data_IF_174231534620
#
_entry.id   IF_174231534620
#
_cell.length_a   1.000
_cell.length_b   1.000
_cell.length_c   1.000
_cell.angle_alpha   90.00
_cell.angle_beta   90.00
_cell.angle_gamma   90.00
#
_symmetry.space_group_name_H-M   'P 1'
#
loop_
_entity.id
_entity.type
_entity.pdbx_description
1 polymer ?
#
# COMPACT_ATOMS: atom_id res chain seq x y z
N UNK A 1 -25.70 -7.51 19.09
CA UNK A 1 -24.96 -6.93 18.00
C UNK A 1 -24.57 -8.23 17.15
N UNK A 2 -24.64 -8.15 15.41
CA UNK A 2 -24.54 -8.74 14.82
C UNK A 2 -23.69 -7.88 13.41
N UNK A 3 -23.45 -8.30 12.02
CA UNK A 3 -22.15 -8.32 11.80
C UNK A 3 -23.69 -7.11 10.73
N UNK A 4 -24.60 -8.00 10.32
CA UNK A 4 -25.66 -7.40 9.40
C UNK A 4 -26.17 -5.86 10.07
N UNK A 5 -25.88 -5.63 11.20
CA UNK A 5 -26.23 -4.35 11.80
C UNK A 5 -24.67 -3.41 11.69
N UNK A 6 -23.80 -4.11 11.86
CA UNK A 6 -22.62 -3.49 11.15
C UNK A 6 -22.77 -2.96 10.03
N UNK A 7 -23.38 -4.03 9.30
CA UNK A 7 -23.31 -3.75 7.95
C UNK A 7 -24.46 -2.44 7.06
N UNK A 8 -25.01 -2.15 8.22
CA UNK A 8 -26.49 -1.34 8.38
C UNK A 8 -25.85 -0.08 8.48
N UNK A 9 -24.80 0.53 9.73
CA UNK A 9 -24.60 1.17 9.94
C UNK A 9 -23.26 2.06 9.00
N UNK A 10 -22.52 1.10 8.51
CA UNK A 10 -21.60 1.52 6.86
C UNK A 10 -22.61 1.87 6.25
N UNK A 11 -23.70 1.29 5.86
CA UNK A 11 -24.21 1.60 4.58
C UNK A 11 -25.17 3.22 4.92
N UNK A 12 -25.60 3.29 6.01
CA UNK A 12 -26.35 4.75 6.44
C UNK A 12 -25.23 5.90 6.15
N UNK A 13 -23.65 5.50 6.91
CA UNK A 13 -22.87 6.71 7.11
C UNK A 13 -22.50 7.00 5.35
N UNK A 14 -22.35 5.80 5.04
CA UNK A 14 -21.90 6.14 3.02
C UNK A 14 -22.92 6.89 2.64
N UNK A 15 -24.20 6.24 2.77
CA UNK A 15 -25.42 7.12 2.21
C UNK A 15 -25.56 8.24 2.66
N UNK A 16 -25.55 8.47 3.51
CA UNK A 16 -26.35 9.88 4.18
C UNK A 16 -27.63 9.94 4.72
N UNK A 17 -28.74 9.17 4.16
CA UNK A 17 -29.73 8.75 4.64
C UNK A 17 -30.19 7.39 4.95
N UNK A 18 -31.13 7.40 5.84
CA UNK A 18 -31.50 5.91 6.17
C UNK A 18 -32.35 5.22 4.78
N UNK A 19 -33.10 6.38 4.16
CA UNK A 19 -33.99 5.63 2.76
C UNK A 19 -33.04 4.80 1.89
N UNK A 20 -31.91 6.46 1.39
CA UNK A 20 -31.04 5.58 0.16
C UNK A 20 -30.38 4.13 0.73
N UNK A 21 -29.87 4.16 2.12
CA UNK A 21 -29.17 2.64 2.49
C UNK A 21 -29.92 1.90 2.88
N UNK A 22 -30.97 1.99 2.76
CA UNK A 22 -32.33 0.61 2.84
C UNK A 22 -32.32 -0.01 1.38
N UNK A 23 -32.53 1.24 0.38
CA UNK A 23 -32.14 1.38 -1.11
C UNK A 23 -31.29 -0.08 -1.50
N UNK A 24 -29.66 0.56 -0.96
CA UNK A 24 -28.67 -0.15 -1.16
C UNK A 24 -28.86 -1.48 -0.46
N UNK A 25 -29.35 -1.82 0.55
CA UNK A 25 -29.04 -3.08 1.09
C UNK A 25 -30.58 -3.97 0.58
N UNK A 26 -31.27 -3.46 -0.08
CA UNK A 26 -32.49 -4.33 -0.09
C UNK A 26 -33.25 -4.96 0.72
N UNK A 27 -33.60 -3.93 1.80
CA UNK A 27 -34.47 -3.74 3.29
C UNK A 27 -35.32 -2.77 2.85
N UNK A 28 -36.33 -2.69 3.86
CA UNK A 28 -37.23 -1.53 3.93
C UNK A 28 -36.75 -0.77 4.99
N UNK A 29 -37.07 0.69 4.98
CA UNK A 29 -36.26 1.73 5.85
C UNK A 29 -37.21 1.31 6.70
N UNK A 30 -38.30 1.02 7.34
CA UNK A 30 -38.44 0.82 8.76
C UNK A 30 -37.41 -0.36 9.61
N UNK A 31 -37.44 -1.89 8.76
CA UNK A 31 -36.44 -2.75 9.21
C UNK A 31 -34.41 -2.34 9.20
N UNK A 32 -34.57 -1.41 8.39
CA UNK A 32 -33.08 -0.51 8.83
C UNK A 32 -32.82 0.09 9.80
N UNK A 33 -33.93 1.12 9.97
CA UNK A 33 -34.24 1.76 11.50
C UNK A 33 -34.28 1.10 12.21
N UNK A 34 -35.00 0.34 12.67
CA UNK A 34 -35.03 -0.97 13.27
C UNK A 34 -33.93 -1.04 14.55
N UNK A 35 -33.37 -1.96 13.00
CA UNK A 35 -32.31 -2.61 13.69
C UNK A 35 -31.20 -1.70 14.39
N UNK A 36 -30.86 -0.51 13.72
CA UNK A 36 -29.80 0.54 14.45
C UNK A 36 -30.25 0.94 15.21
N UNK A 37 -31.37 1.27 15.45
CA UNK A 37 -32.20 1.85 16.86
C UNK A 37 -31.61 0.72 18.31
N UNK A 38 -32.19 -0.65 17.78
CA UNK A 38 -31.60 -1.91 18.77
C UNK A 38 -30.30 -2.12 19.30
N UNK A 39 -29.49 -1.67 18.01
CA UNK A 39 -28.08 -1.74 18.21
C UNK A 39 -27.56 -0.53 19.22
N UNK A 40 -28.08 0.74 18.86
CA UNK A 40 -27.65 2.04 20.12
C UNK A 40 -28.45 1.56 20.80
N UNK A 41 -29.40 1.11 21.28
CA UNK A 41 -30.08 0.59 22.79
C UNK A 41 -28.98 -0.49 23.39
N UNK A 42 -28.57 -1.02 22.44
CA UNK A 42 -27.23 -2.12 23.22
C UNK A 42 -25.89 -1.31 23.61
N UNK A 43 -25.91 -0.92 23.08
CA UNK A 43 -24.48 -0.09 23.00
C UNK A 43 -24.82 0.83 24.14
N UNK A 44 -25.98 1.63 24.70
CA UNK A 44 -25.82 2.81 25.26
C UNK A 44 -25.77 3.94 24.66
N UNK A 45 -25.47 4.38 23.80
CA UNK A 45 -25.23 5.81 23.00
C UNK A 45 -25.74 5.63 21.02
N UNK A 46 -26.29 7.24 20.78
CA UNK A 46 -26.49 7.35 19.51
C UNK A 46 -25.00 7.33 18.57
N UNK A 47 -25.28 6.80 17.61
CA UNK A 47 -24.68 6.13 16.53
C UNK A 47 -24.61 7.32 15.93
N UNK A 48 -26.42 7.43 15.12
CA UNK A 48 -26.52 8.59 14.35
C UNK A 48 -27.31 9.67 14.75
N UNK A 49 -27.09 10.88 14.65
CA UNK A 49 -27.81 12.49 14.98
C UNK A 49 -28.38 12.25 13.60
N UNK A 50 -30.05 12.58 13.64
CA UNK A 50 -30.98 13.37 12.12
C UNK A 50 -31.34 15.00 12.49
N UNK A 51 -30.87 15.39 11.27
CA UNK A 51 -31.50 16.97 10.96
C UNK A 51 -32.26 16.73 9.54
N UNK A 52 -32.70 18.04 9.28
CA UNK A 52 -33.14 18.91 8.01
C UNK A 52 -32.52 18.41 6.76
N UNK A 53 -31.10 18.53 6.84
CA UNK A 53 -30.24 18.26 6.22
C UNK A 53 -29.62 16.90 5.88
N UNK A 54 -30.12 16.12 6.73
CA UNK A 54 -29.65 14.15 7.10
C UNK A 54 -29.01 13.29 7.73
N UNK A 55 -28.86 12.19 7.87
CA UNK A 55 -28.22 12.00 8.96
C UNK A 55 -26.47 11.64 9.22
N UNK A 56 -26.17 12.08 10.19
CA UNK A 56 -24.69 12.12 10.30
C UNK A 56 -24.16 11.75 11.63
N UNK A 57 -23.34 10.89 11.57
CA UNK A 57 -22.47 10.03 12.77
C UNK A 57 -22.28 11.11 14.15
N UNK A 58 -22.63 10.70 15.14
CA UNK A 58 -22.15 11.17 16.23
C UNK A 58 -20.84 11.19 16.68
N UNK A 59 -20.19 11.68 17.75
CA UNK A 59 -18.30 11.76 17.80
C UNK A 59 -18.34 10.45 18.14
N UNK A 60 -18.78 9.53 19.16
CA UNK A 60 -18.83 8.37 19.42
C UNK A 60 -19.50 7.49 18.08
N UNK A 61 -19.98 7.67 17.38
CA UNK A 61 -20.75 6.88 16.01
C UNK A 61 -19.93 7.10 15.00
N UNK A 62 -18.71 8.31 14.62
CA UNK A 62 -17.94 7.79 14.08
C UNK A 62 -16.61 6.60 14.87
N UNK A 63 -16.26 6.98 15.66
CA UNK A 63 -15.34 5.70 16.47
C UNK A 63 -15.77 4.89 16.04
N UNK A 64 -17.56 4.46 16.48
CA UNK A 64 -17.74 3.11 16.38
C UNK A 64 -17.87 2.77 14.87
N UNK A 65 -18.39 3.56 13.94
CA UNK A 65 -18.05 3.18 11.95
C UNK A 65 -16.43 2.67 11.51
N UNK A 66 -15.26 3.36 12.46
CA UNK A 66 -14.50 2.68 11.43
C UNK A 66 -14.04 1.91 12.39
N UNK A 67 -14.26 1.14 13.42
CA UNK A 67 -14.14 -0.33 13.55
C UNK A 67 -15.00 -1.41 13.31
N UNK A 68 -16.70 -0.72 12.65
CA UNK A 68 -17.46 -1.56 12.30
C UNK A 68 -17.52 -1.84 10.89
N UNK A 69 -16.50 -0.72 9.83
CA UNK A 69 -15.66 -0.42 8.62
C UNK A 69 -14.55 -2.03 8.51
N UNK A 70 -14.19 -1.94 9.46
CA UNK A 70 -12.93 -2.87 9.03
C UNK A 70 -13.28 -4.44 9.69
N UNK A 71 -14.48 -4.42 10.38
CA UNK A 71 -14.79 -5.42 10.60
C UNK A 71 -15.91 -5.86 9.61
N UNK A 72 -16.49 -5.46 8.96
CA UNK A 72 -17.31 -5.65 7.44
C UNK A 72 -16.43 -6.16 6.94
N UNK A 73 -15.52 -5.33 6.18
CA UNK A 73 -14.06 -6.03 5.87
C UNK A 73 -14.03 -6.98 6.02
N UNK A 74 -13.51 -7.88 6.70
CA UNK A 74 -12.60 -8.68 7.48
C UNK A 74 -13.73 -9.86 7.01
N UNK A 75 -14.69 -9.65 7.70
CA UNK A 75 -15.88 -10.94 7.38
C UNK A 75 -16.78 -11.16 6.20
N UNK A 76 -16.29 -9.95 5.06
CA UNK A 76 -16.38 -9.98 3.53
C UNK A 76 -15.37 -10.81 2.75
N UNK A 77 -13.82 -10.27 3.54
CA UNK A 77 -12.80 -11.43 2.95
C UNK A 77 -13.04 -13.03 3.11
N UNK A 78 -13.11 -13.15 4.77
CA UNK A 78 -13.52 -14.52 5.47
C UNK A 78 -15.40 -15.03 4.09
N UNK A 79 -15.87 -14.54 4.34
CA UNK A 79 -16.95 -15.18 3.60
C UNK A 79 -16.15 -15.73 2.04
N UNK A 80 -16.03 -14.13 1.62
CA UNK A 80 -15.12 -15.02 0.19
C UNK A 80 -14.54 -16.19 -0.13
N UNK A 81 -13.67 -15.83 0.74
CA UNK A 81 -12.64 -16.88 0.77
C UNK A 81 -12.98 -18.46 1.19
N UNK A 82 -14.70 -18.46 1.95
CA UNK A 82 -14.99 -19.88 2.16
C UNK A 82 -16.63 -19.99 1.13
N UNK A 83 -16.98 -19.34 0.84
CA UNK A 83 -18.56 -19.35 0.24
C UNK A 83 -18.37 -19.48 -1.30
N UNK A 84 -17.04 -19.32 -1.76
CA UNK A 84 -17.08 -19.97 -3.69
C UNK A 84 -15.24 -20.27 -3.58
N UNK A 85 -15.09 -21.47 -3.48
CA UNK A 85 -13.67 -21.87 -3.91
C UNK A 85 -12.85 -22.00 -4.98
N UNK A 86 -14.23 -21.53 -6.01
CA UNK A 86 -13.82 -21.47 -7.55
C UNK A 86 -13.23 -20.06 -8.23
N UNK A 87 -14.03 -19.11 -6.91
CA UNK A 87 -13.35 -17.85 -7.55
C UNK A 87 -12.20 -17.13 -7.26
N UNK A 88 -11.50 -17.85 -6.10
CA UNK A 88 -10.40 -17.68 -5.49
C UNK A 88 -9.05 -18.27 -6.70
N UNK A 89 -9.71 -18.67 -7.83
CA UNK A 89 -8.57 -19.00 -8.74
C UNK A 89 -8.42 -17.86 -9.89
N UNK A 90 -8.98 -16.67 -10.08
CA UNK A 90 -9.13 -15.74 -10.72
C UNK A 90 -8.86 -14.27 -9.85
N UNK A 91 -8.52 -14.44 -8.81
CA UNK A 91 -8.02 -12.97 -8.19
C UNK A 91 -6.86 -13.31 -7.32
N UNK A 92 -5.62 -12.05 -7.60
CA UNK A 92 -4.37 -12.34 -7.50
C UNK A 92 -4.24 -10.79 -6.44
N UNK A 93 -4.12 -10.80 -5.05
CA UNK A 93 -3.89 -9.65 -4.46
C UNK A 93 -2.26 -9.32 -3.74
N UNK A 94 -1.37 -7.99 -3.97
CA UNK A 94 -0.35 -7.64 -3.98
C UNK A 94 -0.60 -6.30 -2.96
N UNK A 95 0.29 -5.56 -1.94
CA UNK A 95 0.28 -4.58 -1.37
C UNK A 95 1.82 -4.35 -1.58
N UNK A 96 2.13 -3.02 -1.93
CA UNK A 96 3.59 -2.84 -2.42
C UNK A 96 3.83 -1.44 -1.79
N UNK A 97 5.14 -0.64 -1.73
CA UNK A 97 5.60 0.35 -1.74
C UNK A 97 5.68 0.38 -3.17
N UNK A 98 6.08 1.85 -3.48
CA UNK A 98 5.93 2.49 -4.74
C UNK A 98 7.01 2.43 -5.32
N UNK A 99 7.30 0.79 -6.34
CA UNK A 99 8.55 0.79 -6.88
C UNK A 99 7.97 0.86 -8.58
N UNK A 100 9.03 0.89 -9.43
CA UNK A 100 8.91 0.69 -10.75
C UNK A 100 8.80 -0.54 -11.11
N UNK A 101 9.31 -1.49 -10.80
CA UNK A 101 9.38 -3.12 -11.14
C UNK A 101 7.67 -3.48 -10.99
N UNK A 102 7.22 -3.23 -10.55
CA UNK A 102 5.83 -3.45 -9.86
C UNK A 102 4.63 -3.47 -11.92
N UNK A 103 4.86 -2.33 -12.39
CA UNK A 103 3.53 -2.46 -13.18
C UNK A 103 4.31 -3.44 -14.26
N UNK A 104 5.67 -3.10 -14.88
CA UNK A 104 5.81 -4.67 -15.59
C UNK A 104 5.95 -5.72 -15.15
N UNK A 105 6.47 -6.62 -13.84
CA UNK A 105 6.38 -7.49 -13.14
C UNK A 105 4.81 -8.06 -13.60
N UNK A 106 3.78 -7.49 -12.91
CA UNK A 106 2.40 -7.35 -12.96
C UNK A 106 1.89 -7.53 -14.79
N UNK A 107 2.38 -6.90 -15.40
CA UNK A 107 2.29 -7.32 -17.02
C UNK A 107 2.85 -8.30 -17.49
N UNK A 108 3.89 -8.71 -17.00
CA UNK A 108 4.33 -10.01 -17.45
C UNK A 108 3.55 -11.03 -17.08
N UNK A 109 3.50 -11.29 -15.71
CA UNK A 109 2.15 -11.83 -14.96
C UNK A 109 0.86 -12.01 -15.72
N UNK A 110 0.32 -10.96 -16.02
CA UNK A 110 -1.07 -11.12 -16.80
C UNK A 110 -0.84 -11.96 -18.06
N UNK A 111 -0.06 -11.91 -18.95
CA UNK A 111 0.34 -12.12 -20.65
C UNK A 111 0.90 -13.57 -20.35
N UNK A 112 1.56 -13.70 -19.28
CA UNK A 112 1.67 -15.56 -18.86
C UNK A 112 0.89 -16.48 -18.40
N UNK A 113 0.21 -15.81 -18.03
CA UNK A 113 -0.91 -16.64 -16.98
C UNK A 113 -2.54 -16.11 -17.14
N UNK A 114 -3.05 -15.92 -18.37
CA UNK A 114 -4.13 -15.00 -18.85
C UNK A 114 -5.38 -15.55 -18.01
N UNK A 115 -5.58 -16.88 -17.53
CA UNK A 115 -6.62 -17.27 -16.65
C UNK A 115 -6.61 -16.24 -14.76
N UNK A 116 -6.22 -15.48 -14.72
CA UNK A 116 -6.11 -14.81 -13.73
C UNK A 116 -6.50 -13.50 -14.04
N UNK A 117 -7.72 -13.08 -13.53
CA UNK A 117 -8.85 -11.56 -14.70
C UNK A 117 -8.50 -10.42 -13.08
N UNK A 118 -8.52 -10.87 -12.51
CA UNK A 118 -8.46 -9.89 -11.14
C UNK A 118 -7.53 -9.70 -10.62
N UNK A 119 -6.80 -8.21 -10.50
CA UNK A 119 -5.79 -7.75 -10.04
C UNK A 119 -5.92 -6.77 -9.03
N UNK A 120 -5.76 -6.83 -7.94
CA UNK A 120 -5.89 -6.21 -6.54
C UNK A 120 -4.36 -5.37 -6.29
N UNK A 121 -3.83 -4.59 -6.68
CA UNK A 121 -2.46 -3.54 -6.68
C UNK A 121 -3.08 -2.20 -5.17
N UNK A 122 -2.02 -2.65 -4.39
CA UNK A 122 -2.33 -1.68 -3.23
C UNK A 122 -1.26 -0.85 -2.92
N UNK A 123 -0.64 0.23 -3.61
CA UNK A 123 0.63 1.45 -3.41
C UNK A 123 0.39 1.69 -2.20
N UNK A 124 1.03 1.95 -0.78
CA UNK A 124 0.77 2.52 0.31
C UNK A 124 2.32 2.55 1.28
N UNK A 125 2.17 2.87 2.13
CA UNK A 125 3.13 3.21 3.42
C UNK A 125 3.11 1.41 3.99
N UNK A 126 5.02 1.67 4.20
CA UNK A 126 5.40 0.31 5.09
C UNK A 126 4.30 -0.11 5.93
N UNK A 127 3.63 1.06 7.20
CA UNK A 127 2.44 0.11 8.15
C UNK A 127 1.45 -0.21 7.56
N UNK A 128 0.82 0.53 6.29
CA UNK A 128 0.08 -0.44 5.93
C UNK A 128 -0.31 -1.29 4.96
N UNK A 129 0.85 -1.78 4.40
CA UNK A 129 1.16 -2.95 3.83
C UNK A 129 1.11 -4.09 4.41
N UNK A 130 1.91 -4.09 5.69
CA UNK A 130 2.11 -4.77 6.08
C UNK A 130 0.37 -5.46 7.51
N UNK A 131 -0.12 -4.37 7.88
CA UNK A 131 -1.48 -4.72 8.01
C UNK A 131 -2.30 -5.43 6.98
N UNK A 132 -2.34 -4.71 5.48
CA UNK A 132 -2.72 -5.64 4.69
C UNK A 132 -2.85 -7.05 4.61
N UNK A 133 -1.59 -7.39 4.59
CA UNK A 133 -1.24 -8.53 4.74
C UNK A 133 -1.23 -9.46 5.65
N UNK A 134 -0.97 -8.67 7.04
CA UNK A 134 -1.88 -9.47 8.49
C UNK A 134 -3.18 -10.05 8.66
N UNK A 135 -4.44 -8.87 7.78
CA UNK A 135 -5.24 -8.86 7.74
C UNK A 135 -5.93 -9.86 6.76
N UNK A 136 -5.25 -10.23 5.93
CA UNK A 136 -5.42 -11.01 4.59
C UNK A 136 -6.35 -10.17 3.35
N UNK A 137 -5.98 -8.80 3.30
CA UNK A 137 -6.38 -8.27 2.08
C UNK A 137 -5.62 -8.59 0.99
N UNK A 138 -4.07 -8.65 1.25
CA UNK A 138 -3.67 -8.74 0.26
C UNK A 138 -2.51 -9.65 0.57
N UNK A 139 -2.32 -11.07 -0.47
CA UNK A 139 -1.40 -12.23 -0.14
C UNK A 139 -0.11 -12.01 -0.05
N UNK A 140 0.59 -10.91 -0.51
CA UNK A 140 1.61 -10.54 -0.75
C UNK A 140 2.11 -8.98 -0.32
N UNK A 141 3.10 -9.08 0.46
CA UNK A 141 3.45 -7.43 0.49
C UNK A 141 4.76 -7.24 0.33
N UNK A 142 4.99 -6.06 -0.44
CA UNK A 142 6.80 -6.10 -1.49
C UNK A 142 6.95 -4.79 -0.38
N UNK A 143 8.10 -4.54 0.14
CA UNK A 143 9.03 -4.02 1.20
C UNK A 143 10.59 -3.86 0.78
N UNK A 144 11.33 -3.17 1.28
CA UNK A 144 12.63 -3.02 1.58
C UNK A 144 13.07 -3.25 3.21
N UNK A 145 14.44 -3.66 3.47
CA UNK A 145 14.70 -3.78 4.53
C UNK A 145 16.47 -3.52 4.20
N UNK A 146 17.14 -2.46 5.47
CA UNK A 146 18.08 -2.01 5.77
C UNK A 146 18.88 -2.30 7.01
N UNK A 147 19.72 -2.36 6.85
CA UNK A 147 20.85 -1.82 8.28
C UNK A 147 20.06 -0.47 9.60
N UNK A 148 19.23 0.23 8.98
CA UNK A 148 18.55 1.29 9.33
C UNK A 148 17.05 0.82 10.14
N UNK A 149 16.41 0.73 8.95
CA UNK A 149 15.15 0.23 9.25
C UNK A 149 14.56 -1.17 9.50
N UNK A 150 15.20 -2.34 9.26
CA UNK A 150 14.99 -3.71 9.65
C UNK A 150 14.68 -3.63 10.91
N UNK A 151 15.57 -3.13 12.29
CA UNK A 151 15.02 -3.41 13.45
C UNK A 151 13.73 -3.22 13.78
N UNK A 152 13.13 -1.78 13.53
CA UNK A 152 11.72 -1.34 13.66
C UNK A 152 10.49 -2.35 12.84
N UNK A 153 11.08 -2.76 12.03
CA UNK A 153 9.99 -3.24 10.82
C UNK A 153 9.99 -4.99 11.21
N UNK A 154 11.11 -5.66 11.59
CA UNK A 154 10.73 -6.72 11.91
C UNK A 154 10.12 -7.02 12.98
N UNK A 155 10.77 -6.07 14.02
CA UNK A 155 9.62 -6.16 15.58
C UNK A 155 7.86 -6.21 15.49
N UNK A 156 7.62 -5.19 14.20
CA UNK A 156 5.92 -4.90 13.62
C UNK A 156 5.92 -6.45 12.96
N UNK A 157 6.50 -7.15 12.36
CA UNK A 157 6.53 -8.07 11.16
C UNK A 157 5.93 -9.05 12.18
N UNK A 158 6.85 -9.49 13.68
CA UNK A 158 6.81 -10.53 14.47
C UNK A 158 5.33 -10.42 15.05
N UNK A 159 5.37 -9.10 16.04
CA UNK A 159 3.90 -9.00 16.27
C UNK A 159 2.79 -9.20 15.48
N UNK A 160 2.93 -9.23 14.16
CA UNK A 160 2.20 -9.38 13.13
C UNK A 160 1.47 -10.29 12.70
N UNK A 161 2.40 -11.78 13.01
CA UNK A 161 2.38 -13.22 12.55
C UNK A 161 2.92 -13.45 11.37
N UNK A 162 3.74 -12.51 10.40
CA UNK A 162 4.21 -12.38 9.45
C UNK A 162 5.91 -13.00 9.08
N UNK A 163 5.51 -13.58 7.97
CA UNK A 163 7.05 -14.25 7.45
C UNK A 163 7.19 -13.13 6.59
N UNK A 164 9.21 -13.37 6.77
CA UNK A 164 9.85 -11.95 5.55
C UNK A 164 11.05 -13.20 4.68
N UNK A 165 10.93 -13.15 3.54
CA UNK A 165 11.41 -13.78 2.53
C UNK A 165 11.91 -12.70 1.41
N UNK A 166 13.39 -13.01 1.60
CA UNK A 166 14.33 -12.19 0.85
C UNK A 166 14.24 -12.52 -0.74
N UNK A 167 13.73 -11.52 -1.99
CA UNK A 167 13.72 -11.29 -3.61
C UNK A 167 15.30 -10.98 -3.69
N UNK A 168 15.78 -9.51 -3.03
CA UNK A 168 16.88 -9.30 -4.09
C UNK A 168 17.85 -8.55 -3.22
N UNK A 169 19.05 -8.28 -3.17
CA UNK A 169 19.94 -7.24 -2.31
C UNK A 169 20.00 -6.14 -3.53
N UNK A 170 20.11 -4.71 -3.19
CA UNK A 170 20.17 -3.79 -4.60
C UNK A 170 20.81 -2.25 -3.73
N UNK A 171 21.49 -2.21 -4.51
CA UNK A 171 22.01 -0.42 -4.60
C UNK A 171 21.17 0.95 -4.40
N UNK A 172 20.95 1.30 -3.76
CA UNK A 172 20.18 2.90 -3.11
C UNK A 172 20.90 3.63 -4.83
N UNK A 173 19.80 4.01 -6.26
CA UNK A 173 19.48 4.57 -6.81
C UNK A 173 19.78 6.25 -6.48
N UNK A 174 19.85 7.42 -7.42
CA UNK A 174 18.84 8.51 -7.50
C UNK A 174 18.28 8.89 -8.58
N UNK A 175 17.59 9.67 -8.53
CA UNK A 175 16.41 9.57 -9.74
C UNK A 175 16.23 11.47 -10.26
N UNK A 176 16.97 11.56 -11.37
CA UNK A 176 17.07 12.85 -11.54
C UNK A 176 16.80 13.44 -12.52
N UNK A 177 16.12 14.47 -13.17
CA UNK A 177 15.76 14.66 -14.59
C UNK A 177 17.11 14.56 -15.43
N UNK A 178 17.20 14.13 -16.62
CA UNK A 178 18.31 14.36 -17.79
C UNK A 178 18.98 15.61 -17.75
N UNK A 179 18.79 16.56 -17.62
CA UNK A 179 19.26 17.91 -17.92
C UNK A 179 19.91 18.60 -16.18
N UNK A 180 19.96 17.52 -15.55
CA UNK A 180 20.20 17.89 -13.86
C UNK A 180 21.83 17.95 -14.17
N UNK A 181 22.72 19.27 -13.60
CA UNK A 181 24.33 19.22 -13.48
C UNK A 181 24.71 17.79 -12.83
N UNK A 182 24.30 16.77 -12.27
CA UNK A 182 24.92 15.82 -11.72
C UNK A 182 24.13 14.40 -12.76
N UNK A 183 23.80 14.81 -13.83
CA UNK A 183 23.37 13.58 -14.49
C UNK A 183 24.42 12.72 -15.53
N UNK A 184 25.14 13.43 -15.74
CA UNK A 184 26.67 13.01 -16.25
C UNK A 184 27.44 12.30 -15.29
N UNK A 185 27.29 11.93 -13.98
CA UNK A 185 28.43 10.87 -13.19
C UNK A 185 28.02 9.90 -13.15
N UNK A 186 28.78 9.09 -13.09
CA UNK A 186 28.74 7.56 -13.26
C UNK A 186 28.18 7.45 -11.55
N UNK A 187 28.62 7.30 -10.82
CA UNK A 187 28.03 7.41 -9.45
C UNK A 187 28.37 8.83 -8.43
N UNK A 188 27.16 8.55 -7.49
CA UNK A 188 26.89 9.76 -6.48
C UNK A 188 27.28 9.15 -4.95
N UNK A 189 27.44 10.24 -4.18
CA UNK A 189 27.91 10.22 -2.67
C UNK A 189 27.01 11.18 -1.94
N UNK A 190 26.68 10.86 -0.62
CA UNK A 190 25.91 11.52 -0.05
C UNK A 190 26.08 13.30 0.17
N UNK A 191 27.32 13.30 0.00
CA UNK A 191 27.58 15.01 -0.37
C UNK A 191 27.35 15.52 -1.58
N UNK A 192 27.06 14.69 -2.91
CA UNK A 192 26.46 15.64 -3.97
C UNK A 192 25.19 16.05 -3.73
N UNK A 193 24.26 15.50 -2.89
CA UNK A 193 22.85 15.55 -2.93
C UNK A 193 22.80 16.71 -1.39
N UNK A 194 23.86 17.10 -1.14
CA UNK A 194 23.49 18.40 -0.20
C UNK A 194 22.77 19.52 -0.43
N UNK A 195 21.85 20.27 0.25
CA UNK A 195 21.53 21.53 -0.27
C UNK A 195 21.15 21.21 -1.82
N UNK A 196 20.39 19.86 -1.97
CA UNK A 196 19.28 20.26 -3.38
C UNK A 196 17.95 19.65 -2.79
N UNK A 197 16.85 19.90 -3.78
CA UNK A 197 15.66 19.95 -3.08
C UNK A 197 15.15 18.02 -2.99
N UNK A 198 14.69 17.88 -2.42
CA UNK A 198 14.03 16.09 -2.47
C UNK A 198 12.50 16.46 -2.76
N UNK A 199 12.41 15.12 -3.82
CA UNK A 199 10.84 14.61 -3.64
C UNK A 199 10.90 13.52 -3.08
N UNK A 200 9.75 13.11 -2.31
CA UNK A 200 9.61 11.69 -1.83
C UNK A 200 8.18 11.52 -1.04
N UNK A 201 7.67 9.78 -1.35
CA UNK A 201 6.33 10.05 -0.97
C UNK A 201 5.94 9.66 0.72
N UNK A 202 5.06 10.71 0.79
CA UNK A 202 4.78 11.00 2.28
C UNK A 202 4.20 9.41 2.81
N UNK A 203 4.55 9.53 4.45
CA UNK A 203 4.19 8.42 5.67
C UNK A 203 3.27 9.29 5.62
N UNK A 204 1.90 8.58 6.13
CA UNK A 204 0.85 9.71 6.72
C UNK A 204 0.89 10.02 8.62
N UNK A 205 1.89 9.11 9.32
CA UNK A 205 2.33 9.58 10.58
C UNK A 205 3.60 9.82 10.49
N UNK A 206 4.26 10.84 10.85
CA UNK A 206 5.53 11.47 10.73
C UNK A 206 6.23 10.39 12.93
N UNK A 207 5.81 9.47 12.83
CA UNK A 207 6.06 9.20 13.61
C UNK A 207 7.29 8.24 13.96
N UNK A 208 7.65 7.80 13.05
CA UNK A 208 8.88 6.71 12.68
C UNK A 208 9.69 6.51 11.54
N UNK A 209 10.66 7.39 11.59
CA UNK A 209 11.71 7.37 10.10
C UNK A 209 11.70 5.86 9.45
N UNK A 210 12.08 4.98 10.40
CA UNK A 210 12.40 3.76 10.03
C UNK A 210 11.29 3.11 9.16
N UNK A 211 10.02 3.53 8.64
CA UNK A 211 8.72 3.32 8.01
C UNK A 211 9.04 4.23 6.79
N UNK A 212 9.72 5.05 7.02
CA UNK A 212 9.81 5.96 5.33
C UNK A 212 10.40 5.12 4.39
N UNK A 213 9.94 5.53 2.95
CA UNK A 213 10.19 4.65 1.44
C UNK A 213 11.57 5.63 1.21
N UNK A 214 11.98 6.35 2.40
CA UNK A 214 13.71 7.12 1.54
C UNK A 214 14.21 6.25 2.28
N UNK A 215 15.06 5.72 1.22
CA UNK A 215 17.07 5.43 1.55
C UNK A 215 17.79 5.99 1.72
N UNK A 216 17.64 7.70 2.10
CA UNK A 216 19.12 8.45 2.80
C UNK A 216 17.67 8.50 3.45
N UNK A 217 19.08 9.53 4.67
CA UNK A 217 18.66 10.95 5.31
C UNK A 217 18.33 12.12 4.12
N UNK A 218 17.47 12.76 4.52
CA UNK A 218 16.71 13.91 3.61
C UNK A 218 17.05 14.97 4.64
N UNK A 219 17.29 14.94 5.40
CA UNK A 219 16.68 16.13 6.54
C UNK A 219 17.47 17.08 6.65
N UNK A 220 18.95 17.19 5.87
CA UNK A 220 19.97 18.63 5.06
C UNK A 220 19.12 18.77 3.82
N UNK A 221 18.22 18.46 3.31
CA UNK A 221 17.81 18.65 2.13
C UNK A 221 17.20 20.52 1.69
N UNK A 222 17.30 21.60 1.11
CA UNK A 222 17.11 22.71 0.75
C UNK A 222 15.29 22.54 0.94
N UNK A 223 14.95 22.05 0.24
CA UNK A 223 13.16 22.16 0.16
C UNK A 223 12.91 20.37 0.04
N UNK A 224 11.92 20.24 0.63
CA UNK A 224 10.93 18.93 0.53
C UNK A 224 9.64 18.78 -0.17
N UNK A 225 9.80 18.27 -1.03
CA UNK A 225 8.42 17.88 -1.59
C UNK A 225 7.78 16.59 -1.27
N UNK A 226 6.46 16.42 -0.54
CA UNK A 226 6.24 15.23 -0.18
C UNK A 226 5.01 14.71 -0.98
N UNK A 227 5.07 13.72 -1.38
CA UNK A 227 3.71 13.67 -2.77
C UNK A 227 3.42 12.00 -2.50
N UNK A 228 2.14 11.42 -2.69
CA UNK A 228 1.40 10.53 -2.52
C UNK A 228 1.55 9.46 -3.85
N UNK A 229 1.83 9.70 -4.48
CA UNK A 229 1.61 9.56 -6.27
C UNK A 229 3.10 9.64 -7.08
N UNK A 230 3.04 8.63 -7.93
CA UNK A 230 4.44 8.56 -8.77
C UNK A 230 3.81 9.28 -9.84
N UNK A 231 3.24 10.22 -10.45
CA UNK A 231 2.84 11.25 -11.33
C UNK A 231 3.14 12.29 -10.80
N UNK A 232 3.25 12.56 -9.60
CA UNK A 232 3.00 13.70 -9.39
C UNK A 232 4.84 13.93 -8.72
N UNK A 233 5.57 12.77 -8.29
CA UNK A 233 6.80 12.49 -8.20
C UNK A 233 7.80 12.73 -9.27
N UNK A 234 7.12 12.27 -10.33
CA UNK A 234 8.30 12.39 -11.82
C UNK A 234 7.90 13.97 -12.12
N UNK A 235 6.97 14.62 -11.74
CA UNK A 235 6.38 15.93 -12.60
C UNK A 235 6.62 16.65 -11.84
N UNK A 236 7.58 16.31 -10.52
CA UNK A 236 8.44 17.32 -9.97
C UNK A 236 10.12 17.46 -10.73
N UNK A 237 10.49 16.00 -10.84
CA UNK A 237 11.56 16.19 -11.05
C UNK A 237 11.89 16.09 -12.46
N UNK A 238 11.13 16.21 -13.09
CA UNK A 238 10.75 16.52 -14.74
C UNK A 238 11.55 18.30 -14.68
N UNK A 239 11.05 18.71 -13.61
CA UNK A 239 10.84 20.61 -13.70
C UNK A 239 11.23 20.93 -12.91
N UNK A 240 12.26 20.40 -11.60
CA UNK A 240 12.75 21.02 -11.14
C UNK A 240 14.48 20.21 -10.66
N UNK A 241 15.29 20.66 -10.22
CA UNK A 241 16.58 20.14 -9.56
C UNK A 241 16.54 19.55 -8.55
N UNK A 242 15.13 18.77 -8.01
CA UNK A 242 14.72 17.85 -7.10
C UNK A 242 15.49 16.48 -7.43
N UNK A 243 15.88 15.76 -6.47
CA UNK A 243 16.18 14.43 -6.66
C UNK A 243 15.39 13.22 -5.64
N UNK A 244 15.06 12.42 -6.48
CA UNK A 244 14.53 10.84 -5.80
C UNK A 244 15.34 9.48 -5.17
N UNK A 245 14.70 9.50 -4.31
CA UNK A 245 15.65 7.78 -4.41
C UNK A 245 14.90 6.71 -4.58
N UNK A 246 15.59 5.38 -4.98
CA UNK A 246 14.80 4.19 -5.40
C UNK A 246 15.65 3.26 -5.69
N UNK A 247 15.19 1.92 -5.97
CA UNK A 247 16.09 1.00 -6.03
C UNK A 247 16.96 0.63 -7.29
N UNK A 248 16.85 1.67 -8.56
CA UNK A 248 17.29 1.24 -9.70
C UNK A 248 16.63 -0.05 -10.40
N UNK A 249 15.86 -0.80 -10.06
CA UNK A 249 14.87 -1.69 -11.14
C UNK A 249 13.98 -0.77 -11.93
N UNK A 250 14.41 -0.25 -12.62
CA UNK A 250 13.26 0.70 -14.39
C UNK A 250 13.66 -0.16 -15.47
N UNK A 251 12.47 0.42 -15.79
CA UNK A 251 12.47 -0.21 -17.36
C UNK A 251 12.70 1.23 -18.15
N UNK A 252 13.84 0.94 -19.23
CA UNK A 252 14.10 2.42 -19.68
C UNK A 252 13.25 2.97 -20.80
N UNK A 253 11.77 2.46 -20.87
CA UNK A 253 10.26 2.80 -21.28
C UNK A 253 9.60 3.27 -20.51
N UNK A 254 9.84 2.76 -18.80
CA UNK A 254 8.96 3.96 -17.88
C UNK A 254 9.18 5.40 -17.23
N UNK A 255 9.88 5.59 -17.85
CA UNK A 255 10.36 7.41 -16.94
C UNK A 255 10.84 7.92 -17.94
N UNK A 256 10.80 8.11 -19.39
CA UNK A 256 11.12 8.85 -20.03
C UNK A 256 11.96 10.57 -18.99
N UNK A 257 12.87 11.53 -19.84
CA UNK A 257 13.76 12.43 -19.33
C UNK A 257 14.26 12.20 -17.85
N UNK A 258 13.71 10.71 -17.34
CA UNK A 258 14.34 10.68 -15.89
C UNK A 258 16.13 9.37 -16.03
N UNK A 259 17.06 10.22 -15.38
CA UNK A 259 18.37 9.70 -15.38
C UNK A 259 18.36 9.03 -14.00
N UNK A 260 19.22 7.96 -14.17
CA UNK A 260 19.45 7.35 -12.42
C UNK A 260 20.33 6.77 -12.35
N UNK A 261 21.46 7.10 -11.28
CA UNK A 261 22.66 6.86 -10.97
C UNK A 261 22.73 6.59 -9.72
N UNK A 262 23.88 5.49 -9.37
CA UNK A 262 23.68 4.59 -8.27
C UNK A 262 24.13 5.95 -6.91
N UNK A 263 24.24 5.60 -6.23
CA UNK A 263 24.40 6.15 -4.73
C UNK A 263 25.39 5.19 -4.13
N UNK A 264 26.60 5.68 -3.84
CA UNK A 264 27.83 5.00 -2.60
C UNK A 264 27.19 5.08 -1.29
N UNK A 265 26.64 4.12 -0.92
CA UNK A 265 25.84 4.27 0.32
C UNK A 265 26.25 3.07 1.21
N UNK A 266 26.22 2.62 2.47
CA UNK A 266 26.68 1.26 3.04
C UNK A 266 25.14 1.02 3.88
N UNK A 267 23.97 0.81 3.13
CA UNK A 267 22.44 0.32 3.43
C UNK A 267 22.26 -0.86 3.54
N UNK A 268 23.25 -1.59 2.72
CA UNK A 268 22.76 -2.92 2.66
C UNK A 268 21.18 -2.96 2.31
N UNK A 269 20.47 -2.59 1.21
CA UNK A 269 19.17 -2.94 0.90
C UNK A 269 18.78 -3.85 0.55
N UNK A 270 17.31 -4.52 0.72
CA UNK A 270 17.31 -5.59 0.30
C UNK A 270 15.59 -5.57 0.07
N UNK A 271 15.29 -5.86 -1.26
CA UNK A 271 13.85 -6.25 -1.19
C UNK A 271 13.40 -7.71 -0.70
N UNK A 272 12.33 -7.31 -0.16
CA UNK A 272 11.44 -8.99 0.60
C UNK A 272 10.05 -8.39 0.37
N UNK A 273 9.63 -9.55 0.73
CA UNK A 273 8.21 -9.97 0.22
C UNK A 273 8.03 -10.67 1.68
N UNK A 274 6.86 -10.26 1.94
CA UNK A 274 6.04 -10.83 3.22
C UNK A 274 4.87 -11.26 3.30
N UNK A 275 4.73 -12.34 4.47
CA UNK A 275 2.93 -13.11 3.96
C UNK A 275 2.89 -13.27 5.12
N UNK A 276 1.28 -13.79 5.56
CA UNK A 276 0.93 -14.66 6.83
C UNK A 276 2.15 -15.76 7.14
N UNK A 277 2.32 -16.42 8.16
CA UNK A 277 3.23 -17.17 8.57
C UNK A 277 2.89 -18.39 8.25
N UNK A 278 1.38 -18.86 9.10
CA UNK A 278 0.70 -20.18 8.77
C UNK A 278 -0.07 -19.90 7.32
N UNK A 279 -0.19 -19.46 6.47
CA UNK A 279 -0.57 -19.67 5.35
C UNK A 279 0.52 -19.72 4.19
N UNK A 280 0.09 -20.83 3.43
CA UNK A 280 0.83 -21.03 2.36
C UNK A 280 0.29 -19.88 1.41
N UNK A 281 0.98 -19.43 0.08
CA UNK A 281 0.92 -18.71 -0.97
C UNK A 281 -0.19 -19.53 -1.98
N UNK A 282 -1.19 -18.73 -2.73
CA UNK A 282 -1.54 -19.50 -3.41
C UNK A 282 -0.52 -20.03 -4.77
N UNK A 283 -1.69 -20.59 -5.91
CA UNK A 283 -0.62 -20.67 -7.02
C UNK A 283 -0.37 -19.56 -7.49
N UNK A 284 -1.03 -18.72 -7.46
CA UNK A 284 -1.25 -17.24 -8.36
C UNK A 284 -0.03 -16.40 -7.55
N UNK A 285 0.27 -16.49 -6.02
CA UNK A 285 1.02 -15.91 -5.21
C UNK A 285 2.63 -16.67 -5.69
N UNK A 286 2.41 -18.25 -5.47
CA UNK A 286 3.96 -18.67 -5.73
C UNK A 286 4.41 -18.37 -7.50
N UNK A 287 3.37 -18.03 -8.30
CA UNK A 287 3.89 -17.85 -10.06
C UNK A 287 4.14 -16.56 -10.15
N UNK A 288 3.45 -15.73 -9.09
CA UNK A 288 3.81 -14.27 -9.33
C UNK A 288 4.93 -14.44 -8.78
N UNK A 289 5.31 -14.41 -7.68
CA UNK A 289 7.36 -14.27 -7.12
C UNK A 289 8.13 -14.99 -8.14
N UNK A 290 7.69 -15.88 -8.58
CA UNK A 290 8.62 -16.71 -9.87
C UNK A 290 8.94 -15.65 -10.70
N UNK A 291 7.43 -15.04 -11.41
CA UNK A 291 8.02 -13.92 -12.41
C UNK A 291 8.79 -12.12 -11.89
N UNK A 292 8.69 -12.49 -10.85
CA UNK A 292 9.26 -11.36 -10.01
C UNK A 292 10.84 -11.43 -9.82
N UNK A 293 11.02 -12.96 -9.72
CA UNK A 293 12.38 -12.84 -9.52
C UNK A 293 13.08 -13.33 -10.84
N UNK A 294 12.46 -13.68 -11.64
CA UNK A 294 12.99 -13.74 -13.19
C UNK A 294 13.28 -12.29 -14.17
N UNK A 295 12.32 -11.19 -13.93
CA UNK A 295 12.52 -10.11 -13.94
C UNK A 295 14.13 -9.27 -13.02
N UNK A 296 13.91 -9.65 -11.82
CA UNK A 296 15.41 -9.41 -11.27
C UNK A 296 16.66 -9.88 -11.69
N UNK A 297 16.47 -11.04 -12.17
CA UNK A 297 17.74 -11.80 -12.94
C UNK A 297 18.16 -11.51 -14.14
N UNK A 298 17.13 -10.79 -14.99
CA UNK A 298 17.31 -10.30 -16.14
C UNK A 298 17.97 -9.02 -15.97
N UNK A 299 17.77 -7.96 -14.63
CA UNK A 299 18.25 -6.57 -14.33
C UNK A 299 19.68 -6.77 -13.88
N UNK A 300 19.71 -8.08 -13.49
CA UNK A 300 20.95 -8.18 -12.70
C UNK A 300 22.39 -8.35 -13.76
N UNK A 301 21.75 -9.04 -14.92
CA UNK A 301 22.60 -9.28 -16.28
C UNK A 301 22.77 -8.25 -17.41
N UNK A 302 21.80 -7.31 -17.10
CA UNK A 302 22.07 -6.25 -18.25
C UNK A 302 22.72 -5.22 -17.54
#
# INVERSE_FOLDING_TARGET
MNIQQLRYVVAIANSGTFREAAEKMYVSQPSLSISVRDLEKELGFKIFRRTSSGTFLTRRGMEFYEKAQELVKGFDVFQNQYANPEEEKDEFSIASQHYDFLPPTITAFSQQYPEYKNFRIFESTTVQILDEVAQGHSEIGIIYLNNQNQKGIMQRIEKLGLEVIELIPFQTHIYLREGHPLAKKKELVMEDLADLPTVRFTQEKDEYLYYSENFVDTSASSQMFNVTDRATLNGILERTNAYATGSGFLDSDSVNGITVIPLNDNLNNRMVYVKREEVDLSQAGILFVEVMQEYFDQKRKA
#
